data_IF_342112501268
#
_entry.id   IF_342112501268
#
_cell.length_a   1.000
_cell.length_b   1.000
_cell.length_c   1.000
_cell.angle_alpha   90.00
_cell.angle_beta   90.00
_cell.angle_gamma   90.00
#
_symmetry.space_group_name_H-M   'P 1'
#
loop_
_entity.id
_entity.type
_entity.pdbx_description
1 polymer ?
#
# COMPACT_ATOMS: atom_id res chain seq x y z
N UNK A 1 -7.51 8.04 -20.95
CA UNK A 1 -7.21 6.64 -20.45
C UNK A 1 -8.27 5.90 -19.35
N UNK A 2 -8.69 5.32 -19.32
CA UNK A 2 -9.70 4.71 -18.15
C UNK A 2 -9.23 3.19 -17.67
N UNK A 3 -9.35 3.74 -16.19
CA UNK A 3 -8.91 1.96 -15.16
C UNK A 3 -10.32 1.56 -14.50
N UNK A 4 -10.45 0.35 -14.17
CA UNK A 4 -11.33 -0.40 -13.34
C UNK A 4 -11.14 -1.49 -12.73
N UNK A 5 -11.20 -1.93 -11.60
CA UNK A 5 -10.90 -2.57 -10.46
C UNK A 5 -11.24 -2.53 -9.05
N UNK A 6 -11.41 -3.16 -8.38
CA UNK A 6 -11.58 -3.04 -6.95
C UNK A 6 -10.51 -2.08 -6.02
N UNK A 7 -11.97 -1.66 -5.54
CA UNK A 7 -11.19 -0.30 -4.02
C UNK A 7 -10.60 -0.89 -2.96
N UNK A 8 -9.38 -0.40 -2.48
CA UNK A 8 -8.89 -0.62 -1.58
C UNK A 8 -8.84 0.75 -0.94
N UNK A 9 -9.99 0.57 0.16
CA UNK A 9 -10.17 1.73 0.97
C UNK A 9 -9.22 2.03 2.14
N UNK A 10 -8.70 3.16 2.15
CA UNK A 10 -7.91 3.53 3.42
C UNK A 10 -8.16 4.89 4.14
N UNK A 11 -7.72 5.08 5.47
CA UNK A 11 -8.43 6.46 5.75
C UNK A 11 -7.83 7.77 5.53
N UNK A 12 -7.74 8.69 6.10
CA UNK A 12 -6.76 9.96 6.48
C UNK A 12 -5.44 9.98 7.20
N UNK A 13 -4.14 10.37 6.96
CA UNK A 13 -3.28 10.08 7.26
C UNK A 13 -2.26 8.63 7.65
N UNK A 14 -2.43 8.08 6.36
CA UNK A 14 -1.54 6.91 6.43
C UNK A 14 -0.59 7.38 5.84
N UNK A 15 0.76 7.68 6.28
CA UNK A 15 1.94 7.94 6.14
C UNK A 15 3.08 6.87 5.61
N UNK A 16 4.09 7.00 5.03
CA UNK A 16 5.02 6.44 4.33
C UNK A 16 5.50 4.70 4.91
N UNK A 17 5.61 5.08 6.54
CA UNK A 17 5.57 3.72 7.14
C UNK A 17 4.55 2.86 7.48
N UNK A 18 3.22 3.40 7.51
CA UNK A 18 2.18 2.21 7.52
C UNK A 18 1.80 1.96 5.96
N UNK A 19 2.62 2.90 4.68
CA UNK A 19 2.58 1.71 3.73
C UNK A 19 3.55 0.74 3.84
N UNK A 20 4.87 1.30 3.90
CA UNK A 20 5.82 0.69 4.15
C UNK A 20 7.05 0.52 5.27
N UNK A 21 6.65 -0.23 6.24
CA UNK A 21 7.62 0.40 6.79
C UNK A 21 9.47 -0.04 7.24
N UNK A 22 9.92 1.06 8.20
CA UNK A 22 11.04 1.04 8.22
C UNK A 22 12.34 0.13 8.23
N UNK A 23 12.03 -1.07 8.37
CA UNK A 23 12.51 -2.52 8.97
C UNK A 23 12.62 -2.92 7.65
N UNK A 24 11.80 -2.31 6.58
CA UNK A 24 12.17 -2.61 4.81
C UNK A 24 13.21 -1.37 4.15
N UNK A 25 14.17 -0.64 4.81
CA UNK A 25 14.58 0.46 3.78
C UNK A 25 16.16 -0.22 3.57
N UNK A 26 16.70 -1.22 3.86
CA UNK A 26 17.89 -1.71 3.34
C UNK A 26 17.58 -2.91 2.09
N UNK A 27 16.07 -3.01 1.51
CA UNK A 27 15.44 -3.41 0.71
C UNK A 27 15.23 -2.57 -0.96
N UNK A 28 16.10 -2.87 -1.94
CA UNK A 28 16.02 -2.50 -3.13
C UNK A 28 15.36 -3.35 -3.97
N UNK A 29 14.90 -4.83 -3.67
CA UNK A 29 13.84 -5.35 -4.86
C UNK A 29 12.62 -4.89 -4.81
N UNK A 30 12.23 -4.61 -5.96
CA UNK A 30 10.90 -4.48 -5.75
C UNK A 30 9.73 -4.93 -5.82
N UNK A 31 9.98 -6.52 -6.05
CA UNK A 31 9.03 -7.50 -5.56
C UNK A 31 9.09 -7.92 -4.00
N UNK A 32 10.00 -8.06 -3.60
CA UNK A 32 10.13 -7.89 -1.77
C UNK A 32 9.99 -6.85 -1.29
N UNK A 33 9.98 -5.46 -1.55
CA UNK A 33 8.79 -4.44 -1.15
C UNK A 33 7.50 -4.34 -1.53
N UNK A 34 6.97 -5.09 -2.87
CA UNK A 34 5.26 -5.27 -2.68
C UNK A 34 5.09 -6.51 -2.34
N UNK A 35 5.92 -7.21 -1.70
CA UNK A 35 5.35 -8.28 -0.48
C UNK A 35 5.15 -7.69 0.71
N UNK A 36 5.74 -6.73 1.31
CA UNK A 36 5.69 -6.65 2.59
C UNK A 36 5.00 -4.88 2.46
N UNK A 37 4.34 -4.43 1.54
CA UNK A 37 3.08 -3.49 1.40
C UNK A 37 1.95 -3.42 2.63
N UNK A 38 1.95 -2.24 3.44
CA UNK A 38 0.87 -2.41 3.94
C UNK A 38 0.58 -3.12 5.35
N UNK A 39 1.73 -3.63 5.64
CA UNK A 39 1.93 -5.28 5.77
C UNK A 39 1.69 -4.98 7.51
N UNK A 40 1.33 -3.55 8.48
CA UNK A 40 1.35 -3.10 10.02
C UNK A 40 -0.36 -2.62 9.80
N UNK A 41 -1.00 -2.67 8.89
CA UNK A 41 -1.97 -1.38 8.60
C UNK A 41 -3.29 -2.88 8.10
N UNK A 42 -3.05 -3.06 6.84
CA UNK A 42 -3.83 -4.40 6.16
C UNK A 42 -3.12 -5.42 6.18
N UNK A 43 -2.74 -6.91 6.85
CA UNK A 43 -2.18 -7.68 6.40
C UNK A 43 -2.65 -8.49 5.72
N UNK A 44 -3.90 -8.30 5.12
CA UNK A 44 -4.76 -9.11 3.91
C UNK A 44 -4.66 -8.75 2.89
N UNK A 45 -4.03 -7.26 2.56
CA UNK A 45 -3.70 -6.51 1.29
C UNK A 45 -2.95 -7.44 -0.02
N UNK A 46 -1.75 -7.92 0.44
CA UNK A 46 -0.95 -8.28 -0.19
C UNK A 46 -1.45 -10.21 -0.62
N UNK A 47 -1.99 -10.49 0.15
CA UNK A 47 -2.72 -11.93 -0.56
C UNK A 47 -3.73 -11.51 -1.00
N UNK A 48 -4.31 -10.36 -1.24
CA UNK A 48 -6.05 -10.17 -1.83
C UNK A 48 -5.66 -9.52 -3.31
N UNK A 49 -4.71 -8.58 -3.10
CA UNK A 49 -4.67 -7.33 -4.41
C UNK A 49 -4.35 -8.52 -5.61
N UNK A 50 -5.09 -7.41 -6.69
CA UNK A 50 -4.95 -7.99 -8.04
C UNK A 50 -4.33 -6.67 -9.35
N UNK A 51 -3.87 -7.41 -10.28
CA UNK A 51 -3.53 -6.27 -11.20
C UNK A 51 -4.83 -5.79 -11.53
N UNK A 52 -4.76 -4.14 -11.33
CA UNK A 52 -6.37 -3.40 -12.03
C UNK A 52 -6.61 -2.99 -10.51
N UNK A 53 -6.38 -3.31 -9.30
CA UNK A 53 -7.18 -2.79 -8.37
C UNK A 53 -6.59 -1.08 -8.12
N UNK A 54 -7.08 -0.44 -7.18
CA UNK A 54 -6.86 1.01 -6.75
C UNK A 54 -6.96 1.25 -5.64
N UNK A 55 -5.92 2.03 -5.03
CA UNK A 55 -6.10 2.48 -3.68
C UNK A 55 -7.00 3.73 -3.76
N UNK A 56 -7.75 4.05 -2.69
CA UNK A 56 -8.56 4.84 -2.58
C UNK A 56 -8.36 5.52 -0.74
N UNK A 57 -7.69 6.91 -0.55
CA UNK A 57 -7.34 7.16 0.81
C UNK A 57 -8.12 8.11 0.98
N UNK A 58 -8.09 8.75 2.26
CA UNK A 58 -8.46 9.96 2.50
C UNK A 58 -7.40 11.06 2.40
N UNK A 59 -7.34 11.71 3.28
CA UNK A 59 -6.19 13.33 3.22
C UNK A 59 -4.80 12.67 3.71
N UNK A 60 -4.20 13.52 2.65
CA UNK A 60 -2.86 12.99 3.43
C UNK A 60 -2.06 12.18 3.21
N UNK A 61 -2.31 11.29 2.36
CA UNK A 61 -2.02 9.92 1.94
C UNK A 61 -0.56 10.04 1.56
N UNK A 62 0.26 9.15 2.18
CA UNK A 62 1.67 9.55 2.36
C UNK A 62 2.19 9.95 2.45
N UNK A 63 2.01 10.89 3.84
CA UNK A 63 2.34 12.27 4.15
C UNK A 63 4.27 11.16 5.40
N UNK A 64 4.89 12.03 5.80
CA UNK A 64 5.77 11.52 6.31
C UNK A 64 7.30 12.50 5.87
#
# INVERSE_FOLDING_TARGET
MKFEGRVWKFGDHVDTDLIIPARFLNVSDEEELAKNCFVDLRPDFVGEVQVGDVIVAGKNFGCG
#
